data_IF_118731830072
#
_entry.id   IF_118731830072
#
_cell.length_a   1.000
_cell.length_b   1.000
_cell.length_c   1.000
_cell.angle_alpha   90.00
_cell.angle_beta   90.00
_cell.angle_gamma   90.00
#
_symmetry.space_group_name_H-M   'P 1'
#
loop_
_entity.id
_entity.type
_entity.pdbx_description
1 polymer ?
#
# COMPACT_ATOMS: atom_id res chain seq x y z
N UNK A 1 12.34 -15.92 -13.99
CA UNK A 1 12.20 -16.92 -12.96
C UNK A 1 11.16 -16.13 -12.07
N UNK A 2 10.04 -16.64 -11.70
CA UNK A 2 8.73 -16.02 -10.77
C UNK A 2 9.31 -17.21 -9.75
N UNK A 3 9.35 -16.33 -8.91
CA UNK A 3 9.71 -16.95 -7.41
C UNK A 3 8.25 -17.87 -6.63
N UNK A 4 8.53 -19.20 -7.00
CA UNK A 4 6.97 -19.67 -6.34
C UNK A 4 6.84 -19.43 -5.16
N UNK A 5 7.75 -18.96 -4.45
CA UNK A 5 7.36 -18.36 -2.56
C UNK A 5 6.27 -17.37 -2.66
N UNK A 6 5.66 -17.06 -4.13
CA UNK A 6 4.35 -15.97 -4.14
C UNK A 6 3.12 -15.99 -4.89
N UNK A 7 2.95 -17.75 -4.61
CA UNK A 7 1.76 -18.01 -4.79
C UNK A 7 0.98 -18.44 -3.37
N UNK A 8 0.56 -16.88 -3.10
CA UNK A 8 -0.61 -16.89 -1.75
C UNK A 8 -1.93 -17.36 -2.38
N UNK A 9 -2.39 -18.34 -1.39
CA UNK A 9 -3.61 -19.07 -1.56
C UNK A 9 -4.71 -17.86 -1.75
N UNK A 10 -5.04 -17.94 -2.83
CA UNK A 10 -5.90 -17.20 -3.65
C UNK A 10 -7.97 -17.45 -2.80
N UNK A 11 -7.64 -18.53 -2.15
CA UNK A 11 -8.83 -19.38 -1.91
C UNK A 11 -9.16 -18.69 -0.28
N UNK A 12 -10.02 -18.48 0.51
CA UNK A 12 -10.89 -17.71 1.30
C UNK A 12 -9.65 -16.28 1.67
N UNK A 13 -10.54 -15.26 1.28
CA UNK A 13 -10.66 -13.93 1.78
C UNK A 13 -11.51 -14.26 2.95
N UNK A 14 -11.24 -14.29 4.12
CA UNK A 14 -12.30 -14.73 5.21
C UNK A 14 -12.83 -13.69 5.50
N UNK A 15 -14.32 -13.84 5.96
CA UNK A 15 -15.27 -12.42 5.98
C UNK A 15 -14.95 -11.40 6.70
N UNK A 16 -14.38 -10.43 6.39
CA UNK A 16 -13.90 -9.36 7.00
C UNK A 16 -15.00 -8.97 8.64
N UNK A 17 -14.68 -9.70 9.71
CA UNK A 17 -15.18 -8.85 10.93
C UNK A 17 -15.54 -7.62 11.36
N UNK A 18 -16.70 -7.24 11.76
CA UNK A 18 -16.75 -5.63 11.99
C UNK A 18 -15.40 -4.93 13.08
N UNK A 19 -14.68 -5.74 13.79
CA UNK A 19 -13.42 -5.26 14.40
C UNK A 19 -12.45 -5.43 13.40
N UNK A 20 -12.24 -6.15 13.12
CA UNK A 20 -11.32 -6.56 11.74
C UNK A 20 -11.33 -5.22 11.09
N UNK A 21 -12.56 -4.86 10.19
CA UNK A 21 -12.48 -3.65 8.91
C UNK A 21 -12.64 -2.45 10.31
N UNK A 22 -12.83 -1.93 11.46
CA UNK A 22 -12.27 -1.37 12.27
C UNK A 22 -10.81 -0.86 12.34
N UNK A 23 -10.28 -2.67 12.82
CA UNK A 23 -8.79 -2.10 12.69
C UNK A 23 -8.02 -1.48 11.72
N UNK A 24 -8.57 -2.23 10.25
CA UNK A 24 -8.09 -1.51 8.97
C UNK A 24 -8.15 -0.42 8.92
N UNK A 25 -9.76 0.25 9.51
CA UNK A 25 -10.04 2.03 9.23
C UNK A 25 -8.95 2.83 9.91
N UNK A 26 -8.78 2.12 11.30
CA UNK A 26 -7.62 2.86 12.35
C UNK A 26 -6.34 2.75 11.66
N UNK A 27 -6.31 1.71 10.89
CA UNK A 27 -4.45 1.67 10.37
C UNK A 27 -4.31 2.72 9.49
N UNK A 28 -5.19 2.97 8.24
CA UNK A 28 -5.13 4.36 7.67
C UNK A 28 -5.39 5.59 7.69
N UNK A 29 -6.12 5.84 9.24
CA UNK A 29 -6.47 7.28 9.46
C UNK A 29 -5.33 7.88 10.59
N UNK A 30 -3.91 6.58 10.46
CA UNK A 30 -2.80 7.36 10.97
C UNK A 30 -2.33 7.90 10.79
N UNK A 31 -1.79 9.40 11.41
CA UNK A 31 -0.37 10.28 10.40
C UNK A 31 0.42 9.43 9.43
N UNK A 32 0.11 10.30 8.05
CA UNK A 32 0.86 9.44 7.09
C UNK A 32 1.50 11.04 6.52
N UNK A 33 3.06 9.86 6.19
CA UNK A 33 3.86 11.08 5.32
C UNK A 33 4.56 10.53 4.51
N UNK A 34 5.04 11.43 3.29
CA UNK A 34 5.92 10.99 2.24
C UNK A 34 6.75 10.66 2.90
N UNK A 35 7.65 9.92 2.72
CA UNK A 35 9.12 9.25 3.49
C UNK A 35 9.78 9.92 2.10
N UNK A 36 10.08 9.48 1.05
CA UNK A 36 11.19 9.81 -0.21
C UNK A 36 11.04 9.22 -1.46
N UNK A 37 11.22 9.75 -2.22
CA UNK A 37 11.32 9.30 -4.18
C UNK A 37 12.89 9.17 -5.04
N UNK A 38 12.20 8.08 -5.28
CA UNK A 38 13.63 6.89 -5.70
C UNK A 38 13.31 7.53 -7.10
N UNK A 39 14.77 7.45 -7.47
CA UNK A 39 14.95 7.16 -9.16
C UNK A 39 15.54 5.77 -9.57
N UNK A 40 16.38 5.18 -8.56
CA UNK A 40 17.59 4.52 -8.71
C UNK A 40 16.89 3.07 -7.03
N UNK A 41 16.84 1.72 -7.77
CA UNK A 41 16.89 0.63 -6.76
C UNK A 41 17.78 0.82 -5.60
N UNK A 42 19.31 1.46 -5.91
CA UNK A 42 20.14 1.28 -4.73
C UNK A 42 19.88 2.54 -3.89
N UNK A 43 18.87 3.67 -3.93
CA UNK A 43 18.42 4.37 -2.88
C UNK A 43 17.34 3.88 -1.92
N UNK A 44 16.69 2.82 -2.21
CA UNK A 44 15.83 2.47 -1.06
C UNK A 44 16.32 2.41 0.24
N UNK A 45 15.36 3.06 0.94
CA UNK A 45 15.79 2.18 2.50
C UNK A 45 15.62 0.76 2.82
N UNK A 46 16.45 0.68 4.01
CA UNK A 46 16.56 -0.62 4.65
C UNK A 46 14.85 -1.10 4.77
N UNK A 47 14.42 -2.33 4.06
CA UNK A 47 13.34 -3.02 4.06
C UNK A 47 13.25 -2.96 5.72
N UNK A 48 13.02 -2.74 6.74
CA UNK A 48 12.62 -2.90 8.16
C UNK A 48 11.74 -3.13 8.27
N UNK A 49 9.96 -2.99 8.17
CA UNK A 49 8.71 -3.21 8.05
C UNK A 49 8.10 -3.27 6.86
N UNK A 50 6.97 -4.50 7.09
CA UNK A 50 5.90 -4.86 5.91
C UNK A 50 6.02 -3.49 4.93
N UNK A 51 5.87 -4.02 4.37
CA UNK A 51 5.60 -2.63 2.62
C UNK A 51 4.86 -3.20 1.54
N UNK A 52 3.48 -2.45 0.86
CA UNK A 52 2.66 -2.77 0.16
C UNK A 52 2.96 -1.89 -1.25
N UNK A 53 3.19 -2.79 -2.13
CA UNK A 53 3.72 -2.25 -2.93
C UNK A 53 2.24 -1.38 -4.32
N UNK A 54 2.00 -0.75 -4.99
CA UNK A 54 1.29 -0.03 -5.33
C UNK A 54 1.52 -0.06 -6.80
N UNK A 55 0.90 -1.07 -7.73
CA UNK A 55 1.75 -1.42 -9.07
C UNK A 55 0.33 -1.29 -10.27
N UNK A 56 0.48 -0.37 -11.71
CA UNK A 56 -1.02 -0.10 -12.27
C UNK A 56 -0.14 0.57 -13.46
N UNK A 57 -0.65 0.79 -14.87
CA UNK A 57 -0.49 1.48 -16.17
C UNK A 57 -0.83 3.23 -15.55
N UNK A 58 -1.21 3.73 -14.76
CA UNK A 58 -1.43 4.89 -14.75
C UNK A 58 -1.30 5.63 -13.53
N UNK A 59 -0.53 6.95 -13.26
CA UNK A 59 0.10 7.43 -12.19
C UNK A 59 -1.13 7.94 -11.36
N UNK A 60 -1.95 8.61 -11.93
CA UNK A 60 -3.04 9.11 -11.54
C UNK A 60 -4.19 8.34 -11.02
N UNK A 61 -4.44 7.00 -11.07
CA UNK A 61 -5.07 6.11 -10.90
C UNK A 61 -5.03 5.28 -9.53
N UNK A 62 -3.41 5.25 -9.52
CA UNK A 62 -2.55 4.62 -8.09
C UNK A 62 -2.34 5.71 -7.01
N UNK A 63 -2.03 7.16 -7.62
CA UNK A 63 -2.30 8.43 -6.80
C UNK A 63 -3.34 8.81 -6.01
N UNK A 64 -4.78 8.54 -6.82
CA UNK A 64 -5.81 8.53 -6.38
C UNK A 64 -6.65 7.26 -5.50
N UNK A 65 -6.15 6.32 -5.72
CA UNK A 65 -6.50 5.29 -4.44
C UNK A 65 -5.91 4.95 -3.52
N UNK A 66 -4.08 5.50 -3.32
CA UNK A 66 -3.30 6.10 -2.05
C UNK A 66 -4.32 6.98 -1.46
N UNK A 67 -4.97 8.50 -2.13
CA UNK A 67 -5.20 9.73 -1.58
C UNK A 67 -6.83 8.84 -0.70
N UNK A 68 -7.64 8.30 -1.33
CA UNK A 68 -8.98 7.49 -1.00
C UNK A 68 -8.53 6.69 0.36
N UNK A 69 -7.44 5.90 0.27
CA UNK A 69 -7.46 5.07 1.30
C UNK A 69 -6.79 5.58 2.32
N UNK A 70 -6.06 6.93 2.66
CA UNK A 70 -5.66 7.48 4.16
C UNK A 70 -6.71 8.88 4.31
N UNK A 71 -8.00 8.71 3.48
CA UNK A 71 -8.40 10.15 3.44
C UNK A 71 -7.88 11.48 3.15
N UNK A 72 -6.85 11.81 2.15
CA UNK A 72 -6.13 12.66 1.71
C UNK A 72 -6.33 13.04 0.73
N UNK A 73 -6.12 14.34 0.29
CA UNK A 73 -6.30 15.18 -1.27
C UNK A 73 -4.76 15.14 -1.92
N UNK A 74 -3.83 15.13 -1.11
CA UNK A 74 -2.90 15.91 -1.65
C UNK A 74 -1.46 14.93 -1.27
N UNK A 75 -1.52 14.05 -0.58
CA UNK A 75 -0.61 13.27 0.03
C UNK A 75 0.37 12.56 -1.50
N UNK A 76 0.08 12.04 -2.36
CA UNK A 76 0.38 11.44 -3.31
C UNK A 76 -0.02 12.41 -4.59
N UNK A 77 1.49 12.89 -5.02
CA UNK A 77 1.43 13.89 -6.07
C UNK A 77 1.11 13.53 -7.41
N UNK A 78 0.54 13.55 -8.33
CA UNK A 78 0.31 13.53 -9.69
C UNK A 78 1.32 13.95 -10.29
#
# INVERSE_FOLDING_TARGET
MVDEQYRGTTDEVAEATSETLEEGRRLFARPVRFLVGVADVVQLPPAELPEVAFAGRSNVGKSSLINALVGRRALART
#
